data_IF_906317224947
#
_entry.id   IF_906317224947
#
_cell.length_a   1.000
_cell.length_b   1.000
_cell.length_c   1.000
_cell.angle_alpha   90.00
_cell.angle_beta   90.00
_cell.angle_gamma   90.00
#
_symmetry.space_group_name_H-M   'P 1'
#
loop_
_entity.id
_entity.type
_entity.pdbx_description
1 polymer ?
#
# COMPACT_ATOMS: atom_id res chain seq x y z
N UNK A 1 -14.67 0.98 16.10
CA UNK A 1 -14.06 -0.69 15.59
C UNK A 1 -12.65 -0.32 15.19
N UNK A 2 -12.03 0.63 14.48
CA UNK A 2 -10.56 0.70 14.23
C UNK A 2 -9.60 0.52 15.42
N UNK A 3 -10.20 1.37 16.73
CA UNK A 3 -9.50 1.11 17.83
C UNK A 3 -8.95 0.07 18.50
N UNK A 4 -10.15 -0.77 18.66
CA UNK A 4 -10.70 -2.16 19.23
C UNK A 4 -9.29 -3.11 19.07
N UNK A 5 -9.16 -3.69 18.07
CA UNK A 5 -8.85 -4.90 17.33
C UNK A 5 -7.13 -3.92 17.40
N UNK A 6 -6.52 -2.85 17.44
CA UNK A 6 -5.39 -2.64 17.41
C UNK A 6 -5.05 -2.32 18.97
N UNK A 7 -5.99 -1.80 19.98
CA UNK A 7 -6.11 -1.75 21.17
C UNK A 7 -5.99 -3.30 22.16
N UNK A 8 -6.17 -4.27 21.48
CA UNK A 8 -6.38 -5.37 22.04
C UNK A 8 -4.87 -6.28 22.38
N UNK A 9 -4.12 -5.93 20.96
CA UNK A 9 -2.93 -6.42 20.59
C UNK A 9 -1.63 -5.60 20.87
N UNK A 10 -1.69 -4.23 20.68
CA UNK A 10 -0.59 -3.35 21.09
C UNK A 10 -0.52 -2.57 22.13
N UNK A 11 -1.22 -2.72 23.22
CA UNK A 11 -1.11 -1.80 24.32
C UNK A 11 0.45 -1.74 25.10
N UNK A 12 1.43 -2.78 25.01
CA UNK A 12 2.43 -2.34 26.01
C UNK A 12 3.41 -2.24 24.98
N UNK A 13 4.12 -0.93 25.58
CA UNK A 13 5.56 -0.82 25.29
C UNK A 13 7.05 -1.39 25.89
N UNK A 14 6.23 -3.04 26.19
CA UNK A 14 7.11 -3.79 26.69
C UNK A 14 7.16 -4.79 25.51
N UNK A 15 8.11 -5.09 24.95
CA UNK A 15 8.13 -6.41 23.82
C UNK A 15 8.14 -7.34 24.32
N UNK A 16 8.21 -7.78 25.21
CA UNK A 16 7.68 -9.17 26.02
C UNK A 16 6.49 -9.21 25.72
N UNK A 17 5.55 -8.64 26.22
CA UNK A 17 4.31 -8.74 26.41
C UNK A 17 3.63 -8.57 25.18
N UNK A 18 4.35 -8.04 23.86
CA UNK A 18 3.80 -7.77 22.47
C UNK A 18 4.45 -9.23 21.85
N UNK A 19 5.46 -9.40 22.49
CA UNK A 19 5.74 -11.45 21.79
C UNK A 19 4.78 -12.14 22.56
N UNK A 20 4.55 -12.00 23.68
CA UNK A 20 3.86 -13.26 24.54
C UNK A 20 2.08 -13.63 23.73
N UNK A 21 1.61 -11.65 23.41
CA UNK A 21 0.63 -11.89 22.44
C UNK A 21 0.16 -12.63 20.92
N UNK A 22 1.25 -11.92 20.43
CA UNK A 22 1.74 -13.09 18.83
C UNK A 22 2.40 -13.79 19.08
N UNK A 23 2.75 -14.86 20.24
CA UNK A 23 3.37 -16.41 20.80
C UNK A 23 1.85 -16.90 21.00
N UNK A 24 1.03 -16.05 21.51
CA UNK A 24 0.09 -16.92 21.91
C UNK A 24 -1.42 -17.21 20.42
N UNK A 25 -1.17 -15.82 19.43
CA UNK A 25 -1.57 -16.26 18.14
C UNK A 25 -1.35 -17.63 17.37
N UNK A 26 0.12 -17.08 17.52
CA UNK A 26 0.98 -18.33 16.87
C UNK A 26 0.82 -19.68 17.69
N UNK A 27 0.37 -19.90 18.60
CA UNK A 27 0.19 -21.35 19.30
C UNK A 27 -1.33 -21.99 18.94
N UNK A 28 -2.04 -20.95 19.07
CA UNK A 28 -3.87 -20.70 18.66
C UNK A 28 -4.02 -21.31 17.55
N UNK A 29 -3.37 -20.40 16.50
CA UNK A 29 -4.14 -20.65 14.99
C UNK A 29 -2.83 -21.37 14.07
N UNK A 30 -1.78 -21.94 14.44
CA UNK A 30 -0.81 -22.51 13.64
C UNK A 30 -0.59 -23.61 14.32
N UNK A 31 -0.80 -23.40 15.90
CA UNK A 31 -0.02 -25.14 16.80
C UNK A 31 1.51 -25.82 16.32
N UNK A 32 1.37 -27.14 17.55
CA UNK A 32 2.72 -27.94 16.50
C UNK A 32 3.43 -26.83 17.93
N UNK A 33 4.58 -27.15 16.84
CA UNK A 33 5.97 -26.53 17.71
C UNK A 33 5.81 -24.63 17.75
N UNK A 34 4.61 -24.17 17.78
CA UNK A 34 4.71 -22.70 18.22
C UNK A 34 4.01 -23.39 19.72
N UNK A 35 3.24 -23.97 20.51
CA UNK A 35 2.29 -24.02 21.55
C UNK A 35 3.13 -24.25 22.52
N UNK A 36 4.50 -23.90 23.01
CA UNK A 36 5.13 -24.11 24.13
C UNK A 36 6.31 -23.72 24.28
N UNK A 37 6.30 -22.46 23.48
CA UNK A 37 7.74 -21.57 23.40
C UNK A 37 7.25 -20.11 24.49
N UNK A 38 8.55 -20.18 24.72
CA UNK A 38 8.98 -19.14 25.57
C UNK A 38 8.67 -18.05 24.84
N UNK A 39 8.26 -16.48 24.98
CA UNK A 39 8.18 -15.10 24.76
C UNK A 39 10.10 -14.64 24.19
N UNK A 40 10.51 -15.48 24.78
CA UNK A 40 11.60 -14.73 24.66
C UNK A 40 12.71 -15.40 23.59
N UNK A 41 12.37 -16.30 23.36
CA UNK A 41 12.36 -17.54 22.47
C UNK A 41 12.31 -17.38 20.79
N UNK A 42 11.55 -16.28 20.58
CA UNK A 42 10.84 -15.94 19.39
C UNK A 42 11.52 -14.15 18.94
N UNK A 43 11.46 -14.41 18.05
CA UNK A 43 11.96 -13.00 17.00
C UNK A 43 10.84 -12.42 16.40
N UNK A 44 11.19 -11.42 16.91
CA UNK A 44 9.88 -10.48 15.75
C UNK A 44 10.12 -9.28 15.37
N UNK A 45 9.91 -9.21 14.09
CA UNK A 45 10.76 -7.80 13.03
C UNK A 45 9.43 -7.23 12.21
N UNK A 46 9.29 -6.00 12.64
CA UNK A 46 8.17 -5.04 11.82
C UNK A 46 9.00 -5.32 10.64
N UNK A 47 8.11 -5.12 9.51
CA UNK A 47 8.17 -5.68 8.35
C UNK A 47 7.27 -4.12 7.61
N UNK A 48 7.90 -2.94 7.10
CA UNK A 48 8.00 -2.03 6.38
C UNK A 48 7.29 -2.05 5.15
N UNK A 49 6.42 -2.14 4.35
CA UNK A 49 5.66 -2.10 3.47
C UNK A 49 4.26 -1.93 2.77
N UNK A 50 3.26 -2.04 4.19
CA UNK A 50 2.17 -2.27 3.12
C UNK A 50 1.31 -0.33 4.18
N UNK A 51 0.55 0.22 3.15
CA UNK A 51 -0.08 1.44 2.90
C UNK A 51 -1.50 1.21 4.17
N UNK A 52 -1.96 0.36 4.52
CA UNK A 52 -3.35 -0.29 4.79
C UNK A 52 -3.08 -1.40 5.79
N UNK A 53 -1.89 -2.02 6.04
CA UNK A 53 -1.98 -3.38 7.19
C UNK A 53 -0.60 -3.51 7.98
N UNK A 54 -0.71 -3.34 8.86
CA UNK A 54 0.57 -3.84 10.05
C UNK A 54 1.02 -5.42 9.88
N UNK A 55 2.63 -5.39 9.44
CA UNK A 55 2.94 -6.74 8.98
C UNK A 55 4.05 -6.81 9.93
N UNK A 56 4.39 -8.40 10.43
CA UNK A 56 5.40 -8.38 11.69
C UNK A 56 5.94 -9.45 11.26
N UNK A 57 7.36 -10.13 11.05
CA UNK A 57 8.32 -11.19 10.78
C UNK A 57 8.34 -11.85 12.20
N UNK A 58 7.99 -13.13 12.48
CA UNK A 58 7.68 -13.61 13.20
C UNK A 58 8.68 -15.09 13.26
N UNK A 59 9.48 -15.17 13.97
CA UNK A 59 10.35 -16.76 14.07
C UNK A 59 10.72 -17.22 15.21
N UNK A 60 10.72 -18.53 15.10
CA UNK A 60 11.21 -19.80 16.85
C UNK A 60 12.31 -20.34 15.74
N UNK A 61 13.24 -20.94 17.01
CA UNK A 61 14.32 -21.82 16.32
C UNK A 61 14.15 -23.09 16.05
N UNK A 62 14.98 -23.23 15.16
CA UNK A 62 14.92 -25.00 14.65
C UNK A 62 15.10 -26.08 15.70
N UNK A 63 13.95 -26.75 16.14
CA UNK A 63 14.39 -27.70 16.60
C UNK A 63 15.38 -28.67 16.52
N UNK A 64 15.07 -28.95 15.07
CA UNK A 64 15.44 -30.31 14.21
C UNK A 64 15.66 -29.78 12.70
N UNK A 65 16.50 -30.55 12.24
CA UNK A 65 16.88 -31.08 10.67
C UNK A 65 15.78 -31.53 10.18
N UNK A 66 14.49 -32.43 11.12
CA UNK A 66 13.70 -32.95 10.59
C UNK A 66 12.20 -32.03 10.84
N UNK A 67 12.27 -30.80 11.18
CA UNK A 67 11.52 -29.88 10.95
C UNK A 67 10.77 -29.17 9.74
N UNK A 68 9.67 -29.62 9.50
CA UNK A 68 8.55 -29.42 8.36
C UNK A 68 7.74 -28.30 8.63
N UNK A 69 7.79 -27.89 10.00
CA UNK A 69 6.59 -27.01 10.36
C UNK A 69 7.43 -25.65 9.85
N UNK A 70 7.26 -24.35 9.07
CA UNK A 70 7.41 -23.40 8.86
C UNK A 70 8.16 -22.77 10.44
N UNK A 71 9.46 -22.14 10.69
CA UNK A 71 9.81 -21.70 11.43
C UNK A 71 10.15 -19.59 11.62
N UNK A 72 9.75 -19.63 10.58
CA UNK A 72 9.47 -18.16 10.20
C UNK A 72 8.15 -17.95 9.63
N UNK A 73 7.02 -17.22 10.26
CA UNK A 73 6.07 -16.68 9.41
C UNK A 73 5.65 -15.06 9.17
N UNK A 74 5.25 -14.84 8.12
CA UNK A 74 4.67 -13.39 8.42
C UNK A 74 3.26 -13.10 8.60
N UNK A 75 3.13 -12.38 9.91
CA UNK A 75 1.69 -12.26 10.61
C UNK A 75 1.11 -10.80 10.07
N UNK A 76 -0.02 -10.90 9.34
CA UNK A 76 -0.45 -9.84 8.87
C UNK A 76 -1.84 -9.38 9.44
N UNK A 77 -1.80 -8.08 9.96
CA UNK A 77 -3.05 -7.22 10.63
C UNK A 77 -3.72 -6.24 10.03
N UNK A 78 -5.01 -6.80 10.14
CA UNK A 78 -5.81 -5.93 8.91
C UNK A 78 -6.36 -4.57 9.50
N UNK A 79 -5.90 -3.55 8.91
CA UNK A 79 -6.74 -1.81 9.68
C UNK A 79 -7.81 -1.27 8.62
N UNK A 80 -8.30 -2.27 7.64
CA UNK A 80 -9.48 -2.38 6.89
C UNK A 80 -10.51 -2.89 8.02
N UNK A 81 -11.55 -1.42 7.90
CA UNK A 81 -12.77 -2.26 8.89
C UNK A 81 -14.50 -2.46 7.84
N UNK A 82 -13.81 -2.33 6.44
CA UNK A 82 -15.37 -2.31 5.40
C UNK A 82 -15.36 -4.03 5.65
N UNK A 83 -16.32 -4.62 5.74
CA UNK A 83 -16.33 -6.20 5.61
C UNK A 83 -16.35 -6.98 4.23
N UNK A 84 -16.40 -5.87 3.54
CA UNK A 84 -17.20 -6.79 2.11
C UNK A 84 -15.51 -6.54 1.13
N UNK A 85 -14.83 -5.71 1.24
CA UNK A 85 -13.41 -5.40 1.11
C UNK A 85 -12.54 -6.52 1.96
N UNK A 86 -12.22 -6.66 2.73
CA UNK A 86 -11.66 -7.75 3.67
C UNK A 86 -12.15 -9.38 3.51
N UNK A 87 -13.25 -9.81 3.14
CA UNK A 87 -13.85 -11.23 2.57
C UNK A 87 -12.99 -11.46 0.88
N UNK A 88 -13.33 -9.43 -0.02
CA UNK A 88 -12.39 -10.01 -0.87
C UNK A 88 -11.00 -10.38 -1.32
N UNK A 89 -10.48 -9.26 -0.30
CA UNK A 89 -9.02 -10.08 -0.35
C UNK A 89 -8.39 -11.06 0.33
N UNK A 90 -9.57 -11.87 1.13
CA UNK A 90 -9.07 -13.15 1.89
C UNK A 90 -9.41 -14.29 0.56
N UNK A 91 -10.35 -14.31 -0.11
CA UNK A 91 -10.84 -14.79 -1.38
C UNK A 91 -9.86 -14.99 -2.54
N UNK A 92 -9.36 -13.63 -2.73
CA UNK A 92 -7.86 -13.45 -4.09
C UNK A 92 -7.02 -13.80 -3.08
N UNK A 93 -6.45 -13.53 -1.98
CA UNK A 93 -5.50 -14.09 -1.39
C UNK A 93 -5.24 -15.53 -1.48
N UNK A 94 -6.48 -16.55 -1.04
CA UNK A 94 -6.63 -17.92 -1.21
C UNK A 94 -6.24 -18.69 -2.21
N UNK A 95 -7.07 -18.19 -3.00
CA UNK A 95 -7.28 -18.47 -4.45
C UNK A 95 -6.04 -18.38 -4.99
N UNK A 96 -5.29 -17.16 -4.73
CA UNK A 96 -3.52 -17.33 -5.35
C UNK A 96 -2.61 -17.93 -4.54
N UNK A 97 -3.11 -18.29 -3.25
CA UNK A 97 -1.81 -19.00 -2.47
C UNK A 97 -2.11 -20.56 -3.05
N UNK A 98 -3.50 -21.01 -3.04
CA UNK A 98 -3.92 -22.05 -3.67
C UNK A 98 -3.32 -22.84 -5.40
N UNK A 99 -3.35 -21.47 -5.97
CA UNK A 99 -2.53 -21.46 -7.32
C UNK A 99 -1.04 -21.48 -7.52
N UNK A 100 -0.30 -21.75 -5.84
CA UNK A 100 0.69 -21.22 -6.34
C UNK A 100 1.37 -20.14 -6.74
N UNK A 101 0.83 -18.79 -6.76
CA UNK A 101 1.17 -17.86 -7.41
C UNK A 101 0.66 -16.50 -6.42
N UNK A 102 0.79 -17.07 -4.97
CA UNK A 102 1.27 -16.30 -3.72
C UNK A 102 1.81 -16.91 -2.56
N UNK A 103 2.07 -15.98 -1.54
CA UNK A 103 2.34 -17.12 -0.23
C UNK A 103 1.27 -17.90 0.35
N UNK A 104 1.48 -18.97 0.76
CA UNK A 104 0.24 -20.03 1.56
C UNK A 104 -0.14 -19.21 2.50
N UNK A 105 -1.51 -19.65 2.51
CA UNK A 105 -2.12 -19.09 3.79
C UNK A 105 -1.96 -19.96 4.79
N UNK A 106 -1.33 -19.52 6.13
CA UNK A 106 -0.94 -20.82 7.12
C UNK A 106 -1.85 -20.62 8.30
N UNK A 107 -2.94 -19.22 8.83
CA UNK A 107 -3.77 -19.56 9.09
C UNK A 107 -4.58 -18.01 9.60
N UNK A 108 -5.85 -18.40 9.98
CA UNK A 108 -6.88 -16.93 9.81
C UNK A 108 -7.06 -16.60 11.42
N UNK A 109 -7.14 -15.65 11.89
CA UNK A 109 -8.09 -14.65 13.19
C UNK A 109 -8.70 -13.72 12.83
N UNK A 110 -9.65 -13.47 13.94
CA UNK A 110 -9.96 -12.52 14.03
C UNK A 110 -9.64 -10.79 13.88
N UNK A 111 -9.22 -10.06 12.56
CA UNK A 111 -8.85 -9.24 12.62
C UNK A 111 -6.60 -9.55 11.75
N UNK A 112 -6.64 -10.64 10.97
CA UNK A 112 -5.82 -10.91 10.56
C UNK A 112 -6.09 -12.61 9.84
N UNK A 113 -4.15 -12.34 9.43
CA UNK A 113 -3.69 -13.93 8.58
C UNK A 113 -2.25 -14.00 9.12
N UNK A 114 -1.99 -15.13 9.14
CA UNK A 114 -0.61 -15.97 8.91
C UNK A 114 -0.29 -16.26 7.76
N UNK A 115 0.86 -15.93 6.96
CA UNK A 115 1.11 -16.43 5.54
C UNK A 115 2.49 -16.86 5.39
N UNK A 116 2.96 -17.68 4.69
CA UNK A 116 4.02 -18.05 4.29
C UNK A 116 5.49 -16.76 4.25
N UNK A 117 6.27 -16.98 5.11
CA UNK A 117 7.25 -15.78 4.47
C UNK A 117 8.33 -16.43 3.46
N UNK A 118 8.06 -15.56 2.34
CA UNK A 118 9.26 -15.73 1.43
C UNK A 118 10.41 -15.05 1.32
N UNK A 119 11.27 -15.96 1.40
CA UNK A 119 12.84 -15.00 1.50
C UNK A 119 12.80 -14.75 0.61
N UNK A 120 12.44 -12.85 0.71
CA UNK A 120 13.21 -12.18 -0.60
C UNK A 120 13.29 -10.54 -0.76
N UNK A 121 14.23 -10.01 -1.32
CA UNK A 121 13.81 -8.52 -1.14
C UNK A 121 13.01 -7.75 -2.13
N UNK A 122 12.29 -6.71 -2.44
CA UNK A 122 12.21 -5.67 -2.91
C UNK A 122 12.92 -5.76 -4.66
N UNK A 123 12.23 -5.36 -5.70
CA UNK A 123 13.41 -5.41 -7.15
C UNK A 123 14.01 -3.77 -6.84
N UNK A 124 15.24 -3.39 -6.70
CA UNK A 124 15.50 -1.79 -6.95
C UNK A 124 14.86 -1.41 -8.24
N UNK A 125 14.98 -0.16 -7.84
CA UNK A 125 14.23 0.63 -9.35
C UNK A 125 14.93 0.76 -10.62
N UNK A 126 16.36 0.43 -10.76
CA UNK A 126 17.42 0.31 -11.55
C UNK A 126 16.96 -1.35 -12.10
N UNK A 127 16.98 -1.83 -11.89
CA UNK A 127 16.60 -3.62 -12.06
C UNK A 127 15.42 -4.05 -12.54
N UNK A 128 14.08 -3.03 -12.20
CA UNK A 128 12.69 -2.84 -12.88
C UNK A 128 13.14 -3.07 -14.41
N UNK A 129 13.51 -2.57 -14.85
CA UNK A 129 13.96 -2.04 -16.24
C UNK A 129 15.03 -3.31 -16.60
N UNK A 130 15.72 -4.09 -16.03
CA UNK A 130 16.48 -5.00 -16.68
C UNK A 130 15.67 -6.03 -17.28
N UNK A 131 16.30 -6.69 -18.36
CA UNK A 131 15.64 -7.62 -19.41
C UNK A 131 15.09 -9.18 -18.70
N UNK A 132 15.95 -9.50 -17.56
CA UNK A 132 15.76 -10.47 -17.45
C UNK A 132 14.79 -10.33 -16.36
N UNK A 133 13.99 -9.23 -15.58
CA UNK A 133 13.39 -9.02 -14.83
C UNK A 133 11.69 -8.75 -15.55
N UNK A 134 11.71 -8.43 -16.31
CA UNK A 134 10.92 -8.15 -17.00
C UNK A 134 10.66 -9.52 -18.10
N UNK A 135 11.58 -10.22 -18.74
CA UNK A 135 11.34 -11.65 -18.80
C UNK A 135 10.39 -12.59 -17.87
N UNK A 136 10.77 -12.57 -17.08
CA UNK A 136 10.30 -13.15 -15.42
C UNK A 136 8.96 -13.02 -15.53
N UNK A 137 8.60 -11.65 -15.32
CA UNK A 137 7.16 -11.07 -15.30
C UNK A 137 6.48 -11.08 -16.46
N UNK A 138 6.88 -10.93 -17.55
CA UNK A 138 6.21 -11.52 -19.06
C UNK A 138 5.65 -13.37 -19.34
N UNK A 139 6.76 -13.88 -18.20
CA UNK A 139 6.14 -15.50 -17.85
C UNK A 139 5.14 -15.78 -16.92
N UNK A 140 5.15 -14.84 -16.05
CA UNK A 140 4.13 -14.68 -14.96
C UNK A 140 3.10 -14.85 -15.28
N UNK A 141 2.94 -13.29 -16.18
CA UNK A 141 1.78 -12.57 -15.92
C UNK A 141 0.59 -13.31 -16.73
N UNK A 142 1.14 -13.98 -17.53
CA UNK A 142 -0.28 -14.93 -18.69
C UNK A 142 -0.87 -15.99 -17.83
N UNK A 143 -0.16 -16.76 -16.80
CA UNK A 143 -0.23 -17.61 -15.80
C UNK A 143 -1.62 -16.95 -14.63
N UNK A 144 -1.03 -15.64 -14.26
CA UNK A 144 -1.72 -14.68 -13.35
C UNK A 144 -2.84 -14.27 -13.69
N UNK A 145 -2.89 -13.77 -14.96
CA UNK A 145 -4.19 -12.99 -15.81
C UNK A 145 -4.79 -14.12 -15.90
N UNK A 146 -4.92 -15.96 -16.20
CA UNK A 146 -5.39 -16.71 -16.80
C UNK A 146 -6.08 -17.42 -15.29
N UNK A 147 -5.80 -16.67 -13.66
CA UNK A 147 -6.39 -17.55 -12.55
C UNK A 147 -7.78 -17.21 -12.92
N UNK A 148 -8.60 -18.12 -12.42
CA UNK A 148 -10.08 -17.83 -12.03
C UNK A 148 -10.72 -17.80 -10.38
N UNK A 149 -10.29 -16.35 -10.03
CA UNK A 149 -10.82 -16.24 -8.69
C UNK A 149 -12.18 -15.73 -8.52
N UNK A 150 -12.85 -16.00 -7.45
CA UNK A 150 -14.79 -16.24 -6.95
C UNK A 150 -14.86 -14.65 -6.79
N UNK A 151 -14.81 -13.60 -6.93
CA UNK A 151 -14.82 -12.17 -6.98
C UNK A 151 -15.90 -11.65 -8.16
N UNK A 152 -16.45 -10.62 -8.45
CA UNK A 152 -16.98 -9.76 -9.47
C UNK A 152 -15.71 -9.99 -10.95
N UNK A 153 -16.61 -10.21 -11.77
CA UNK A 153 -16.01 -10.32 -13.14
C UNK A 153 -16.20 -9.15 -13.90
N UNK A 154 -16.68 -8.24 -13.09
CA UNK A 154 -17.02 -6.98 -13.89
C UNK A 154 -15.94 -6.35 -13.78
N UNK A 155 -15.12 -5.24 -14.67
CA UNK A 155 -14.25 -4.46 -14.65
C UNK A 155 -14.46 -3.46 -13.32
N UNK A 156 -13.00 -3.45 -12.36
CA UNK A 156 -13.93 -2.18 -11.37
C UNK A 156 -13.03 -0.85 -11.54
N UNK A 157 -11.98 -0.62 -12.82
CA UNK A 157 -11.24 0.32 -12.88
C UNK A 157 -12.02 2.11 -12.67
N UNK A 158 -13.07 1.92 -13.30
CA UNK A 158 -13.62 3.41 -13.25
C UNK A 158 -14.53 3.73 -12.55
N UNK A 159 -15.15 2.46 -11.45
CA UNK A 159 -15.67 2.36 -10.37
C UNK A 159 -14.81 2.79 -9.51
N UNK A 160 -13.60 2.33 -9.04
CA UNK A 160 -13.15 3.11 -8.47
C UNK A 160 -12.03 4.28 -8.34
N UNK A 161 -12.11 4.75 -9.59
CA UNK A 161 -11.54 6.07 -9.91
C UNK A 161 -12.88 6.79 -9.45
N UNK A 162 -13.97 6.73 -9.56
CA UNK A 162 -15.53 7.37 -9.29
C UNK A 162 -15.40 7.48 -7.84
N UNK A 163 -15.09 6.51 -7.08
CA UNK A 163 -15.51 6.73 -5.80
C UNK A 163 -14.30 7.65 -4.98
N UNK A 164 -12.91 7.59 -5.61
CA UNK A 164 -12.09 8.01 -4.88
C UNK A 164 -11.89 9.68 -5.57
N UNK A 165 -12.49 9.75 -6.62
CA UNK A 165 -13.10 11.34 -6.79
C UNK A 165 -14.42 11.70 -5.99
N UNK A 166 -15.24 11.27 -5.72
CA UNK A 166 -16.24 11.48 -4.71
C UNK A 166 -15.82 11.56 -3.50
N UNK A 167 -14.67 10.56 -2.56
CA UNK A 167 -13.86 10.64 -1.58
C UNK A 167 -13.36 11.86 -1.54
N UNK A 168 -12.47 12.21 -2.55
CA UNK A 168 -11.82 13.57 -2.92
C UNK A 168 -12.81 15.17 -2.52
N UNK A 169 -13.98 14.72 -3.08
CA UNK A 169 -15.18 16.13 -3.34
C UNK A 169 -15.54 16.17 -2.08
N UNK A 170 -15.60 14.64 -1.04
CA UNK A 170 -16.37 15.03 0.22
C UNK A 170 -15.43 15.54 1.14
N UNK A 171 -13.73 15.37 0.99
CA UNK A 171 -12.74 16.46 1.50
C UNK A 171 -12.97 17.94 1.43
N UNK A 172 -14.14 18.43 1.03
CA UNK A 172 -14.44 19.86 0.51
C UNK A 172 -13.30 20.08 -0.74
N UNK A 173 -12.85 19.55 -1.64
CA UNK A 173 -12.09 20.01 -2.73
C UNK A 173 -13.28 19.84 -4.44
N UNK A 174 -13.07 20.89 -5.10
CA UNK A 174 -13.58 20.80 -5.94
C UNK A 174 -12.53 21.10 -7.61
N UNK A 175 -11.41 21.70 -7.00
CA UNK A 175 -10.58 22.09 -8.23
C UNK A 175 -8.78 21.67 -7.65
N UNK A 176 -7.92 21.35 -8.29
CA UNK A 176 -6.58 21.16 -8.59
C UNK A 176 -5.81 22.27 -9.56
N UNK A 177 -4.61 22.17 -8.19
CA UNK A 177 -3.54 23.54 -9.02
C UNK A 177 -2.50 22.49 -9.71
N UNK A 178 -2.66 22.88 -11.14
CA UNK A 178 -1.89 22.06 -11.41
C UNK A 178 -0.34 22.68 -11.07
N UNK A 179 0.42 21.66 -11.08
CA UNK A 179 1.65 22.15 -11.16
C UNK A 179 2.97 21.37 -11.16
N UNK A 180 3.58 21.24 -12.16
CA UNK A 180 4.87 20.38 -12.52
C UNK A 180 6.05 20.53 -11.48
N UNK A 181 6.13 18.83 -11.16
CA UNK A 181 7.53 18.44 -10.00
C UNK A 181 8.99 17.84 -10.92
N UNK A 182 8.87 16.58 -10.69
CA UNK A 182 9.52 16.02 -11.43
C UNK A 182 9.66 16.05 -13.10
N UNK A 183 8.68 16.40 -13.75
CA UNK A 183 8.26 16.54 -15.17
C UNK A 183 7.87 17.73 -15.48
N UNK A 184 9.19 18.64 -16.42
CA UNK A 184 8.58 20.27 -16.75
C UNK A 184 7.81 19.68 -17.76
N UNK A 185 6.72 20.34 -17.96
CA UNK A 185 6.29 21.17 -19.25
C UNK A 185 6.11 22.54 -19.06
N UNK A 186 5.72 23.01 -20.49
CA UNK A 186 5.53 24.53 -20.46
C UNK A 186 4.02 24.42 -20.44
N UNK A 187 3.77 25.80 -19.52
CA UNK A 187 2.65 26.26 -18.61
C UNK A 187 1.47 26.04 -19.42
N UNK A 188 1.52 26.50 -20.91
CA UNK A 188 0.69 26.67 -22.03
C UNK A 188 -0.15 25.29 -22.79
N UNK A 189 0.66 24.28 -21.91
CA UNK A 189 0.76 22.79 -22.67
C UNK A 189 -0.37 22.06 -21.10
N UNK A 190 -1.25 22.67 -20.39
CA UNK A 190 -1.70 21.87 -19.22
C UNK A 190 -2.52 23.24 -18.95
N UNK A 191 -4.01 23.05 -18.27
CA UNK A 191 -4.40 23.89 -17.83
C UNK A 191 -4.37 24.01 -16.30
N UNK A 192 -3.98 25.33 -16.04
CA UNK A 192 -3.68 25.69 -14.59
C UNK A 192 -4.24 25.14 -13.22
N UNK A 193 -5.77 25.08 -13.60
CA UNK A 193 -6.69 24.45 -12.12
C UNK A 193 -7.07 23.16 -13.65
N UNK A 194 -7.25 21.98 -12.64
CA UNK A 194 -8.58 21.10 -13.08
C UNK A 194 -9.43 20.58 -11.65
N UNK A 195 -10.97 21.08 -12.25
CA UNK A 195 -12.42 20.90 -11.31
C UNK A 195 -12.38 19.37 -11.49
N UNK A 196 -13.24 18.91 -10.13
CA UNK A 196 -13.77 17.40 -10.25
C UNK A 196 -14.84 17.29 -11.50
N UNK A 197 -14.94 18.14 -12.09
CA UNK A 197 -16.22 18.33 -13.17
C UNK A 197 -15.39 17.90 -13.95
N UNK A 198 -14.42 18.50 -14.67
CA UNK A 198 -13.36 17.85 -15.82
C UNK A 198 -12.64 16.89 -15.22
N UNK A 199 -12.42 16.20 -14.00
CA UNK A 199 -11.89 14.80 -13.94
C UNK A 199 -13.14 13.92 -14.15
N UNK A 200 -14.16 14.39 -13.82
CA UNK A 200 -15.18 13.20 -14.42
C UNK A 200 -15.75 13.12 -15.14
N UNK A 201 -15.34 14.33 -16.39
CA UNK A 201 -15.72 14.09 -17.91
C UNK A 201 -14.23 13.25 -18.79
N UNK A 202 -13.10 13.07 -18.07
CA UNK A 202 -12.25 12.78 -18.44
C UNK A 202 -13.05 10.96 -18.23
N UNK A 203 -13.21 10.46 -17.28
CA UNK A 203 -13.46 9.58 -16.51
C UNK A 203 -14.49 9.13 -17.73
N UNK A 204 -15.23 10.06 -17.92
CA UNK A 204 -16.84 9.32 -18.74
C UNK A 204 -16.07 8.86 -20.62
N UNK A 205 -15.13 9.85 -20.58
CA UNK A 205 -14.36 9.09 -21.73
C UNK A 205 -13.69 7.59 -21.66
N UNK A 206 -12.91 7.91 -20.69
CA UNK A 206 -12.18 6.69 -20.41
C UNK A 206 -13.25 5.18 -20.80
N UNK A 207 -14.79 5.46 -19.75
CA UNK A 207 -15.33 4.78 -20.05
C UNK A 207 -15.81 4.71 -21.63
N UNK A 208 -16.00 5.36 -21.94
CA UNK A 208 -16.34 5.36 -23.73
C UNK A 208 -15.43 4.69 -24.49
N UNK A 209 -14.03 4.92 -24.17
CA UNK A 209 -12.62 3.89 -24.60
C UNK A 209 -12.95 2.60 -24.60
N UNK A 210 -12.81 2.13 -23.08
CA UNK A 210 -13.45 0.75 -22.28
C UNK A 210 -14.25 0.10 -22.73
N UNK A 211 -15.01 0.31 -22.90
CA UNK A 211 -16.92 -0.10 -23.56
C UNK A 211 -16.66 -0.52 -25.61
N UNK A 212 -15.27 0.27 -26.18
CA UNK A 212 -15.13 -0.18 -27.67
C UNK A 212 -13.87 -0.56 -27.43
N UNK A 213 -12.90 -1.05 -26.48
CA UNK A 213 -11.81 -1.51 -26.02
C UNK A 213 -11.98 -3.55 -26.59
N UNK A 214 -10.96 -3.75 -27.88
CA UNK A 214 -10.58 -4.81 -27.51
C UNK A 214 -9.99 -5.55 -26.77
N UNK A 215 -9.14 -4.91 -25.42
CA UNK A 215 -9.08 -5.55 -24.62
C UNK A 215 -9.46 -6.76 -23.54
N UNK A 216 -9.14 -8.06 -22.84
CA UNK A 216 -9.54 -9.13 -22.52
C UNK A 216 -10.18 -8.20 -20.97
N UNK A 217 -11.05 -8.31 -20.26
CA UNK A 217 -10.84 -8.95 -18.88
C UNK A 217 -10.34 -9.95 -18.41
N UNK A 218 -9.67 -9.74 -17.77
CA UNK A 218 -9.08 -10.92 -16.69
C UNK A 218 -8.51 -10.62 -15.56
N UNK A 219 -8.19 -11.38 -14.65
CA UNK A 219 -7.75 -11.23 -13.21
C UNK A 219 -6.52 -10.17 -13.24
N UNK A 220 -6.78 -9.22 -12.62
CA UNK A 220 -5.16 -8.38 -13.26
C UNK A 220 -4.35 -8.12 -11.49
N UNK A 221 -3.12 -7.48 -11.22
CA UNK A 221 -3.14 -7.27 -9.79
C UNK A 221 -3.15 -5.77 -9.70
N UNK A 222 -3.22 -4.84 -10.86
CA UNK A 222 -3.80 -3.67 -11.00
C UNK A 222 -2.28 -3.06 -10.17
N UNK A 223 -1.73 -3.25 -9.56
CA UNK A 223 -0.15 -2.36 -9.07
C UNK A 223 0.56 -3.36 -9.06
N UNK A 224 1.18 -3.78 -10.54
CA UNK A 224 2.26 -3.61 -10.81
C UNK A 224 3.39 -2.72 -10.16
N UNK A 225 4.04 -2.92 -9.52
CA UNK A 225 5.20 -1.44 -9.35
C UNK A 225 6.77 -2.33 -9.04
N UNK A 226 7.14 -1.11 -8.70
CA UNK A 226 8.75 -1.89 -8.24
C UNK A 226 9.49 -2.61 -6.96
N UNK A 227 8.15 -2.20 -5.93
CA UNK A 227 7.95 -2.89 -4.95
C UNK A 227 7.62 -4.45 -4.98
N UNK A 228 7.31 -4.67 -6.06
CA UNK A 228 7.38 -6.73 -6.14
C UNK A 228 8.44 -6.81 -6.61
N UNK A 229 8.71 -8.09 -5.94
CA UNK A 229 9.47 -9.05 -6.06
C UNK A 229 8.54 -10.41 -7.17
N UNK A 230 9.92 -11.18 -7.79
CA UNK A 230 8.76 -12.20 -8.81
C UNK A 230 8.16 -13.03 -8.21
N UNK A 231 8.22 -13.17 -7.08
CA UNK A 231 6.81 -13.33 -6.02
C UNK A 231 5.78 -12.54 -5.77
N UNK A 232 4.87 -12.63 -6.84
CA UNK A 232 3.33 -11.27 -6.54
C UNK A 232 2.93 -11.06 -5.53
N UNK A 233 2.94 -10.15 -4.63
CA UNK A 233 2.31 -9.96 -3.38
C UNK A 233 1.71 -8.47 -3.30
N UNK A 234 1.08 -8.15 -2.20
CA UNK A 234 0.29 -7.21 -1.94
C UNK A 234 -1.02 -6.93 -3.14
N UNK A 235 -2.12 -8.18 -3.10
CA UNK A 235 -2.97 -8.28 -4.30
C UNK A 235 -4.21 -7.34 -3.64
N UNK A 236 -4.35 -6.74 -2.62
CA UNK A 236 -5.09 -5.25 -2.00
C UNK A 236 -5.97 -4.56 -3.93
N UNK A 237 -5.59 -4.19 -4.61
CA UNK A 237 -5.81 -3.68 -5.65
C UNK A 237 -6.58 -4.66 -6.70
N UNK A 238 -6.18 -6.16 -6.21
CA UNK A 238 -6.38 -7.11 -7.62
C UNK A 238 -8.09 -7.17 -7.78
N UNK A 239 -8.14 -7.13 -9.23
CA UNK A 239 -9.58 -7.54 -9.27
C UNK A 239 -9.65 -8.01 -11.11
N UNK A 240 -11.20 -8.30 -11.12
CA UNK A 240 -11.47 -8.54 -12.75
C UNK A 240 -10.73 -7.09 -13.31
N UNK A 241 -9.98 -6.98 -14.47
CA UNK A 241 -9.66 -5.69 -15.41
C UNK A 241 -9.44 -5.83 -16.86
N UNK A 242 -9.09 -4.83 -17.16
CA UNK A 242 -8.44 -5.22 -18.49
C UNK A 242 -7.15 -5.25 -18.86
N UNK A 243 -6.38 -6.90 -19.40
CA UNK A 243 -5.50 -7.08 -19.48
C UNK A 243 -4.55 -5.49 -19.55
N UNK A 244 -5.01 -4.90 -20.63
CA UNK A 244 -3.75 -3.63 -21.02
C UNK A 244 -3.80 -2.90 -19.73
N UNK A 245 -4.20 -2.69 -19.02
CA UNK A 245 -4.62 -1.55 -17.79
C UNK A 245 -3.21 -2.02 -16.87
N UNK A 246 -3.73 -3.80 -16.84
CA UNK A 246 -2.26 -4.13 -15.89
C UNK A 246 -0.82 -4.04 -16.36
N UNK A 247 -0.67 -4.42 -17.83
CA UNK A 247 0.63 -4.35 -18.33
C UNK A 247 0.87 -2.96 -18.65
N UNK A 248 -0.12 -1.89 -19.01
CA UNK A 248 1.00 -0.79 -18.87
C UNK A 248 1.39 -0.43 -17.60
N UNK A 249 0.26 -0.58 -16.57
CA UNK A 249 0.66 -0.26 -15.26
C UNK A 249 2.47 -0.37 -15.13
N UNK A 250 2.97 -1.85 -14.91
CA UNK A 250 4.66 -2.01 -14.91
C UNK A 250 4.79 -1.08 -15.83
N UNK A 251 4.75 -0.62 -17.10
CA UNK A 251 5.65 0.47 -17.59
C UNK A 251 5.46 1.54 -17.39
N UNK A 252 4.05 1.96 -16.39
CA UNK A 252 4.22 3.52 -15.86
C UNK A 252 4.98 3.60 -14.61
N UNK A 253 5.13 2.44 -13.94
CA UNK A 253 5.30 2.11 -12.86
C UNK A 253 6.93 2.13 -12.39
N UNK A 254 7.82 1.58 -13.53
CA UNK A 254 8.90 1.13 -13.94
C UNK A 254 9.80 2.65 -14.11
N UNK A 255 8.66 3.51 -15.18
CA UNK A 255 9.42 4.51 -15.14
C UNK A 255 9.42 5.54 -13.83
N UNK A 256 9.10 5.31 -12.54
CA UNK A 256 8.73 6.45 -11.87
C UNK A 256 9.70 5.75 -10.55
N UNK A 257 10.46 6.62 -10.45
CA UNK A 257 11.57 6.58 -9.08
C UNK A 257 11.38 6.90 -7.73
N UNK A 258 11.04 6.06 -7.06
CA UNK A 258 10.34 6.46 -5.27
C UNK A 258 11.68 6.80 -4.39
N UNK A 259 11.13 7.39 -3.58
CA UNK A 259 11.90 7.33 -2.12
C UNK A 259 13.46 8.23 -2.46
N UNK A 260 13.35 9.25 -3.48
CA UNK A 260 14.90 10.17 -3.33
C UNK A 260 14.48 10.91 -2.45
N UNK A 261 15.70 11.41 -2.20
CA UNK A 261 16.19 12.03 -0.96
C UNK A 261 15.88 13.81 -1.01
N UNK A 262 15.42 14.22 -2.46
CA UNK A 262 15.49 15.64 -2.75
C UNK A 262 14.19 15.77 -2.86
N UNK A 263 13.39 16.44 -2.87
CA UNK A 263 11.93 16.93 -3.48
C UNK A 263 12.04 16.98 -5.19
N UNK A 264 11.39 16.26 -5.66
CA UNK A 264 9.69 15.74 -4.75
C UNK A 264 9.42 14.42 -4.46
N UNK A 265 10.81 13.91 -4.00
CA UNK A 265 11.08 12.79 -3.58
C UNK A 265 10.70 11.46 -4.66
N UNK A 266 10.90 12.07 -6.11
CA UNK A 266 10.54 10.74 -6.93
C UNK A 266 11.14 11.26 -8.20
N UNK A 267 11.34 10.81 -9.28
CA UNK A 267 11.43 11.25 -10.80
C UNK A 267 10.87 10.49 -11.76
N UNK A 268 10.47 10.75 -12.73
CA UNK A 268 9.96 10.09 -13.85
C UNK A 268 10.72 9.92 -15.03
N UNK A 269 11.18 9.16 -15.31
CA UNK A 269 12.23 8.68 -16.31
C UNK A 269 11.83 8.33 -17.91
N UNK A 270 11.62 9.17 -18.53
CA UNK A 270 10.82 8.85 -20.05
C UNK A 270 11.34 7.95 -20.95
N UNK A 271 12.62 7.74 -20.84
CA UNK A 271 13.36 7.13 -21.69
C UNK A 271 13.08 5.82 -21.02
N UNK A 272 12.57 5.10 -20.00
CA UNK A 272 12.14 4.11 -19.84
C UNK A 272 10.65 4.11 -20.32
N UNK A 273 10.02 5.15 -19.62
CA UNK A 273 8.86 4.92 -20.20
C UNK A 273 8.36 4.87 -21.15
N UNK A 274 9.38 5.44 -22.53
CA UNK A 274 9.23 5.28 -24.17
C UNK A 274 9.86 4.47 -24.58
N UNK A 275 10.30 3.02 -24.02
CA UNK A 275 11.54 2.29 -24.26
C UNK A 275 10.44 1.03 -24.67
N UNK A 276 10.60 1.53 -26.45
CA UNK A 276 9.71 0.58 -27.30
C UNK A 276 10.40 -0.70 -27.33
N UNK A 277 11.58 -1.06 -27.27
CA UNK A 277 12.43 -1.98 -27.39
C UNK A 277 12.01 -2.90 -26.35
N UNK A 278 12.25 -2.68 -25.00
CA UNK A 278 11.72 -3.34 -23.74
C UNK A 278 10.55 -3.75 -23.69
N UNK A 279 9.72 -3.05 -24.53
CA UNK A 279 8.32 -3.41 -24.30
C UNK A 279 7.93 -4.13 -25.22
N UNK A 280 8.10 -4.44 -26.13
CA UNK A 280 8.37 -5.49 -27.52
C UNK A 280 8.91 -6.81 -26.94
N UNK A 281 10.24 -6.56 -26.64
CA UNK A 281 10.22 -8.24 -25.97
C UNK A 281 9.97 -8.81 -24.15
N UNK A 282 9.42 -7.91 -23.82
CA UNK A 282 8.41 -8.17 -22.87
C UNK A 282 6.51 -8.59 -23.85
N UNK A 283 6.81 -8.04 -24.44
CA UNK A 283 5.24 -8.67 -25.41
C UNK A 283 5.92 -9.68 -26.16
N UNK A 284 6.38 -9.86 -27.04
CA UNK A 284 6.91 -11.58 -27.22
C UNK A 284 7.04 -12.38 -26.43
N UNK A 285 7.79 -12.66 -25.34
CA UNK A 285 7.91 -13.44 -24.47
C UNK A 285 6.09 -13.60 -23.87
N UNK A 286 5.65 -12.51 -23.38
CA UNK A 286 4.33 -12.50 -23.08
C UNK A 286 3.49 -13.84 -24.13
N UNK A 287 3.10 -12.99 -25.14
CA UNK A 287 2.64 -14.36 -26.13
C UNK A 287 2.90 -15.24 -26.18
N UNK A 288 4.40 -15.66 -26.18
CA UNK A 288 4.90 -17.08 -26.30
C UNK A 288 4.59 -17.98 -25.24
N UNK A 289 3.90 -16.96 -23.95
CA UNK A 289 4.12 -17.99 -22.62
C UNK A 289 2.12 -18.10 -22.49
N UNK A 290 1.62 -16.82 -23.19
CA UNK A 290 0.18 -17.19 -23.57
C UNK A 290 -0.38 -18.35 -24.58
N UNK A 291 0.36 -18.67 -25.36
CA UNK A 291 0.47 -19.61 -26.29
C UNK A 291 0.20 -21.20 -25.31
N UNK A 292 0.78 -21.22 -24.99
CA UNK A 292 1.50 -22.37 -24.15
C UNK A 292 0.17 -22.80 -23.09
N UNK A 293 -0.51 -21.66 -22.68
CA UNK A 293 -1.82 -21.56 -21.64
C UNK A 293 -2.69 -21.44 -22.83
N UNK A 294 -2.82 -21.99 -24.42
CA UNK A 294 -3.90 -21.89 -25.09
C UNK A 294 -5.01 -20.09 -25.11
N UNK A 295 -3.99 -19.23 -24.96
CA UNK A 295 -5.08 -18.29 -24.69
C UNK A 295 -3.91 -17.00 -25.95
N UNK A 296 -5.22 -17.10 -27.33
CA UNK A 296 -4.61 -16.22 -28.29
C UNK A 296 -4.51 -15.25 -28.47
N UNK A 297 -3.44 -14.59 -28.47
CA UNK A 297 -3.19 -12.78 -28.59
C UNK A 297 -2.69 -12.51 -30.37
N UNK A 298 -3.36 -11.75 -30.96
CA UNK A 298 -2.96 -11.56 -32.51
C UNK A 298 -1.32 -11.38 -32.92
N UNK A 299 -0.95 -10.49 -32.11
CA UNK A 299 0.82 -10.48 -31.76
C UNK A 299 1.22 -10.09 -31.03
N UNK A 300 2.68 -9.81 -31.20
CA UNK A 300 3.26 -8.77 -29.37
C UNK A 300 2.92 -7.58 -30.20
N UNK A 301 2.93 -6.68 -31.64
CA UNK A 301 2.05 -5.64 -31.85
C UNK A 301 1.46 -5.59 -31.91
N UNK A 302 -0.12 -6.12 -31.50
CA UNK A 302 -1.20 -5.88 -30.63
C UNK A 302 -1.40 -5.62 -29.27
N UNK A 303 -0.22 -6.63 -28.52
CA UNK A 303 -0.15 -6.32 -26.99
C UNK A 303 0.54 -5.08 -26.78
N UNK A 304 1.48 -4.61 -27.89
CA UNK A 304 2.21 -3.39 -27.52
C UNK A 304 1.58 -2.28 -27.75
N UNK A 305 0.30 -2.55 -28.74
CA UNK A 305 -0.45 -1.33 -28.78
C UNK A 305 -1.16 -1.12 -27.92
N UNK A 306 -1.79 -2.24 -26.84
CA UNK A 306 -2.96 -2.32 -26.00
C UNK A 306 -2.16 -1.38 -24.98
N UNK A 307 -0.91 -2.17 -24.48
CA UNK A 307 -0.19 -1.27 -23.52
C UNK A 307 -0.38 -0.11 -23.43
N UNK A 308 0.33 0.84 -24.76
CA UNK A 308 -0.14 2.02 -25.34
C UNK A 308 -1.00 2.92 -25.16
N UNK A 309 -2.08 1.84 -25.38
CA UNK A 309 -3.71 2.87 -25.65
C UNK A 309 -4.17 3.33 -23.67
N UNK A 310 -3.54 2.08 -23.13
CA UNK A 310 -3.98 1.94 -21.43
C UNK A 310 -3.03 2.97 -20.36
N UNK A 311 -1.69 3.73 -21.36
CA UNK A 311 -1.00 4.50 -20.67
C UNK A 311 -1.47 5.59 -19.99
N UNK A 312 -1.86 6.49 -20.62
CA UNK A 312 -2.97 7.23 -20.13
C UNK A 312 -4.45 7.19 -18.90
N UNK A 313 -4.96 5.92 -19.02
CA UNK A 313 -5.59 5.37 -18.33
C UNK A 313 -4.92 5.52 -16.79
N UNK A 314 -3.62 4.80 -16.88
CA UNK A 314 -2.72 3.78 -15.71
C UNK A 314 -2.73 5.86 -14.76
N UNK A 315 -2.22 6.28 -16.26
CA UNK A 315 -1.88 8.00 -15.54
C UNK A 315 -3.18 8.89 -14.65
N UNK A 316 -3.94 8.36 -15.08
CA UNK A 316 -5.52 9.39 -14.73
C UNK A 316 -6.12 8.27 -13.40
N UNK A 317 -5.64 7.18 -13.17
CA UNK A 317 -5.76 6.20 -12.25
C UNK A 317 -5.28 6.93 -11.02
N UNK A 318 -3.63 6.81 -10.97
CA UNK A 318 -2.61 6.90 -9.85
C UNK A 318 -2.91 8.79 -9.74
N UNK A 319 -3.43 9.38 -10.37
CA UNK A 319 -3.48 10.80 -10.08
C UNK A 319 -5.07 10.83 -9.11
N UNK A 320 -6.13 10.55 -9.76
CA UNK A 320 -7.35 10.94 -8.98
C UNK A 320 -7.04 9.81 -7.55
N UNK A 321 -6.42 8.60 -7.14
CA UNK A 321 -5.57 7.97 -6.12
C UNK A 321 -4.95 8.94 -5.47
N UNK A 322 -4.05 9.36 -6.01
CA UNK A 322 -2.79 10.54 -5.32
C UNK A 322 -3.84 11.75 -4.63
N UNK A 323 -5.01 12.14 -5.59
CA UNK A 323 -5.55 13.49 -4.95
C UNK A 323 -6.53 13.21 -3.59
N UNK A 324 -6.40 11.85 -3.66
CA UNK A 324 -7.62 11.62 -2.62
C UNK A 324 -6.87 11.49 -1.34
N UNK A 325 -5.61 10.67 -1.42
CA UNK A 325 -4.55 10.58 -0.41
C UNK A 325 -4.16 12.20 -0.01
N UNK A 326 -3.90 13.09 -1.09
CA UNK A 326 -3.08 14.47 -0.86
C UNK A 326 -4.10 15.65 0.55
N UNK A 327 -5.34 15.31 0.93
CA UNK A 327 -5.61 15.86 1.97
C UNK A 327 -6.01 15.16 3.50
N UNK A 328 -5.50 13.56 3.48
CA UNK A 328 -5.44 12.91 4.64
C UNK A 328 -3.92 13.66 5.20
N UNK A 329 -3.33 13.68 4.56
CA UNK A 329 -1.61 14.85 5.23
C UNK A 329 -2.24 16.40 5.52
N UNK A 330 -2.74 16.86 4.76
CA UNK A 330 -2.87 18.65 4.41
C UNK A 330 -4.07 19.17 5.45
N UNK A 331 -5.16 18.65 6.00
CA UNK A 331 -5.55 18.71 7.22
C UNK A 331 -5.35 19.32 8.05
N UNK A 332 -4.12 18.48 8.80
CA UNK A 332 -3.48 18.54 9.85
C UNK A 332 -2.27 19.55 9.78
N UNK A 333 -1.99 20.06 9.04
CA UNK A 333 -0.84 20.78 8.53
C UNK A 333 -1.45 22.18 8.46
N UNK A 334 -2.24 22.68 8.03
CA UNK A 334 -2.59 23.98 7.55
C UNK A 334 -3.25 25.04 8.66
N UNK A 335 -3.98 24.29 9.22
CA UNK A 335 -4.32 25.05 11.02
C UNK A 335 -2.96 25.32 11.30
N UNK A 336 -1.85 25.05 11.69
CA UNK A 336 -1.15 25.63 12.49
C UNK A 336 0.21 26.30 11.85
N UNK A 337 -0.33 27.02 10.31
CA UNK A 337 0.25 28.38 9.80
C UNK A 337 0.17 29.87 10.28
N UNK A 338 -1.49 29.78 10.80
CA UNK A 338 -1.92 30.99 11.28
C UNK A 338 -1.97 31.95 12.78
N UNK A 339 -1.13 30.98 13.50
CA UNK A 339 -0.64 32.11 15.08
C UNK A 339 0.06 32.71 14.41
N UNK A 340 -0.18 34.31 14.79
CA UNK A 340 1.41 35.16 15.04
C UNK A 340 1.75 35.27 16.70
N UNK A 341 2.93 34.91 16.34
CA UNK A 341 3.67 35.36 17.55
C UNK A 341 2.88 34.78 19.23
N UNK A 342 2.82 33.14 19.34
CA UNK A 342 2.30 32.56 20.74
C UNK A 342 3.63 32.35 21.03
N UNK A 343 4.13 33.19 22.74
CA UNK A 343 5.04 32.73 23.56
C UNK A 343 4.70 31.31 23.90
N UNK A 344 3.73 30.62 23.70
CA UNK A 344 3.87 29.31 24.25
C UNK A 344 3.05 28.86 23.56
N UNK A 345 3.50 27.74 22.57
CA UNK A 345 1.99 26.87 22.04
C UNK A 345 1.87 25.53 22.35
N UNK A 346 0.79 25.21 23.08
CA UNK A 346 0.46 24.05 23.68
C UNK A 346 -0.09 23.05 22.74
N UNK A 347 0.69 22.25 21.72
CA UNK A 347 0.27 21.75 20.43
C UNK A 347 -0.19 20.35 21.34
N UNK A 348 -1.26 20.58 21.41
CA UNK A 348 -2.15 18.43 21.48
C UNK A 348 -2.13 17.32 20.63
N UNK A 349 -0.82 17.12 20.83
CA UNK A 349 -0.83 15.79 19.52
C UNK A 349 -1.38 14.54 19.96
N UNK A 350 -2.55 14.52 19.23
CA UNK A 350 -3.52 13.60 19.42
C UNK A 350 -2.77 12.21 18.65
N UNK A 351 -2.10 11.23 19.45
CA UNK A 351 -1.30 9.78 18.55
C UNK A 351 -2.16 8.91 18.66
N UNK A 352 -3.35 8.66 18.75
CA UNK A 352 -4.66 8.21 18.68
C UNK A 352 -5.06 8.45 17.25
N UNK A 353 -4.67 7.18 15.94
CA UNK A 353 -5.09 7.72 14.82
C UNK A 353 -4.07 7.62 14.01
N UNK A 354 -2.88 7.83 14.38
CA UNK A 354 -1.69 8.54 13.22
C UNK A 354 -0.53 7.52 13.22
N UNK A 355 -0.53 7.49 11.64
CA UNK A 355 0.65 6.17 11.03
C UNK A 355 1.99 6.64 11.46
N UNK A 356 2.87 5.79 11.44
CA UNK A 356 4.60 5.84 11.85
C UNK A 356 5.05 7.00 11.17
N UNK A 357 4.90 7.04 10.28
CA UNK A 357 5.46 8.68 8.95
C UNK A 357 4.62 10.08 9.63
N UNK A 358 3.33 10.00 9.82
CA UNK A 358 2.84 10.79 10.79
C UNK A 358 3.42 11.30 11.73
N UNK A 359 3.36 9.86 12.83
CA UNK A 359 4.45 10.55 14.00
C UNK A 359 5.57 11.11 14.11
N UNK A 360 6.55 10.26 12.93
CA UNK A 360 7.64 10.71 12.90
C UNK A 360 7.59 12.31 12.29
N UNK A 361 6.93 12.74 11.70
CA UNK A 361 6.27 13.84 10.79
C UNK A 361 5.98 14.99 12.13
N UNK A 362 4.91 14.55 13.19
CA UNK A 362 4.46 15.25 14.51
C UNK A 362 5.06 15.37 15.09
N UNK A 363 6.67 14.61 15.90
CA UNK A 363 7.68 14.56 16.30
C UNK A 363 8.81 15.75 15.64
N UNK A 364 9.72 15.70 14.92
CA UNK A 364 9.80 16.09 13.85
C UNK A 364 9.59 17.97 13.76
N UNK A 365 8.17 18.16 13.77
CA UNK A 365 7.39 19.38 13.99
C UNK A 365 7.80 19.98 14.79
N UNK A 366 7.42 19.53 16.30
CA UNK A 366 7.68 19.70 17.49
C UNK A 366 8.75 20.16 17.81
N UNK A 367 9.89 19.29 17.97
CA UNK A 367 10.95 19.77 17.55
C UNK A 367 11.98 20.59 17.26
N UNK A 368 11.36 20.95 15.61
CA UNK A 368 11.49 22.45 14.58
C UNK A 368 11.01 23.56 15.29
N UNK A 369 9.64 23.31 16.31
CA UNK A 369 9.18 24.32 16.93
C UNK A 369 9.50 24.90 18.25
N UNK A 370 10.25 24.09 19.08
CA UNK A 370 10.88 24.25 20.07
C UNK A 370 12.11 24.39 19.92
N UNK A 371 13.10 24.25 18.38
CA UNK A 371 14.04 25.24 18.14
C UNK A 371 14.14 26.44 17.52
N UNK A 372 12.79 26.96 17.95
CA UNK A 372 12.62 28.56 17.25
C UNK A 372 11.86 29.31 18.28
N UNK A 373 12.85 28.90 20.00
CA UNK A 373 12.28 29.26 21.39
C UNK A 373 11.12 29.70 21.44
N UNK A 374 10.32 28.85 20.96
CA UNK A 374 8.89 28.47 21.26
C UNK A 374 8.47 27.30 22.44
N UNK A 375 8.21 28.04 23.56
CA UNK A 375 7.07 26.93 24.79
C UNK A 375 6.62 25.58 24.35
N UNK A 376 6.96 24.58 23.79
CA UNK A 376 6.30 23.51 23.07
C UNK A 376 6.05 22.83 24.32
N UNK A 377 4.68 22.47 24.67
CA UNK A 377 4.01 21.37 25.79
C UNK A 377 3.63 20.20 25.13
N UNK A 378 3.61 19.39 25.13
CA UNK A 378 3.56 17.91 24.22
C UNK A 378 2.48 16.96 25.57
N UNK A 379 1.24 17.07 24.98
CA UNK A 379 0.45 16.65 25.86
C UNK A 379 0.07 14.83 25.32
N UNK A 380 -0.18 14.10 26.11
CA UNK A 380 -0.24 12.85 25.39
C UNK A 380 -1.57 12.14 26.02
N UNK A 381 -2.47 12.14 25.52
CA UNK A 381 -3.47 11.54 26.01
C UNK A 381 -3.46 9.84 26.76
N UNK A 382 -3.72 9.82 27.75
CA UNK A 382 -3.52 8.16 28.42
C UNK A 382 -4.77 7.54 28.48
N UNK A 383 -5.63 6.62 28.36
CA UNK A 383 -6.47 6.12 28.49
C UNK A 383 -6.28 5.08 30.13
N UNK A 384 -6.28 6.28 30.74
CA UNK A 384 -6.05 4.87 32.08
C UNK A 384 -7.48 4.18 32.28
N UNK A 385 -7.65 2.39 32.35
CA UNK A 385 -8.43 1.80 32.20
C UNK A 385 -9.07 2.03 34.19
N UNK A 386 -10.30 2.78 34.23
CA UNK A 386 -10.87 2.18 35.63
C UNK A 386 -11.29 1.11 35.48
N UNK A 387 -11.52 0.65 37.23
CA UNK A 387 -12.70 -1.26 36.49
C UNK A 387 -14.10 -0.76 35.98
N UNK A 388 -14.38 -2.03 35.21
CA UNK A 388 -15.13 -2.09 34.36
C UNK A 388 -16.73 -1.86 35.05
N UNK A 389 -17.09 -1.70 36.31
CA UNK A 389 -18.30 -1.92 36.91
C UNK A 389 -19.04 -0.59 37.16
N UNK A 390 -18.34 0.44 37.45
CA UNK A 390 -18.59 1.58 38.41
C UNK A 390 -17.89 2.56 37.48
N UNK A 391 -18.43 3.60 35.96
CA UNK A 391 -18.01 4.81 35.48
C UNK A 391 -17.52 4.73 34.57
N UNK A 392 -18.09 5.82 32.94
CA UNK A 392 -17.41 5.66 32.06
C UNK A 392 -15.90 6.46 32.07
N UNK A 393 -15.16 5.22 30.92
CA UNK A 393 -13.75 5.61 30.78
C UNK A 393 -13.70 7.53 30.51
N UNK A 394 -12.67 8.06 31.71
CA UNK A 394 -12.59 9.60 31.69
C UNK A 394 -10.80 9.80 30.62
N UNK A 395 -11.17 10.63 29.60
CA UNK A 395 -9.85 11.01 29.45
C UNK A 395 -8.98 11.53 30.22
N UNK A 396 -7.50 11.45 30.01
CA UNK A 396 -6.77 12.04 31.29
C UNK A 396 -5.60 12.74 30.45
N UNK A 397 -5.49 13.96 30.44
CA UNK A 397 -4.18 14.80 29.68
C UNK A 397 -3.47 14.20 30.57
N UNK A 398 -2.07 13.70 30.23
CA UNK A 398 -1.21 13.61 31.17
C UNK A 398 0.06 14.61 30.05
N UNK A 399 0.45 15.98 31.21
CA UNK A 399 0.83 16.96 30.66
C UNK A 399 2.89 16.18 30.68
N UNK A 400 3.70 16.24 29.73
CA UNK A 400 4.58 15.48 29.64
C UNK A 400 5.62 16.93 29.69
N UNK A 401 6.32 16.94 30.59
CA UNK A 401 7.28 18.05 30.85
C UNK A 401 8.24 17.86 29.83
N UNK A 402 8.77 19.51 29.22
CA UNK A 402 9.65 19.72 28.13
C UNK A 402 10.95 19.00 28.55
N UNK A 403 11.18 17.75 27.14
CA UNK A 403 12.60 17.52 26.97
C UNK A 403 13.33 18.85 26.51
N UNK A 404 14.09 19.09 27.69
CA UNK A 404 15.25 20.53 26.60
C UNK A 404 16.19 19.69 25.89
N UNK A 405 16.42 19.73 24.68
CA UNK A 405 17.43 18.66 23.97
C UNK A 405 18.61 19.08 24.74
N UNK A 406 19.29 18.25 24.91
CA UNK A 406 20.76 18.35 25.39
C UNK A 406 20.98 17.38 23.92
N UNK A 407 21.09 17.59 22.86
CA UNK A 407 22.38 17.38 22.29
C UNK A 407 23.73 17.47 23.48
N UNK A 408 24.74 16.95 23.11
CA UNK A 408 25.22 16.38 21.57
C UNK A 408 25.08 15.29 20.64
#
# INVERSE_FOLDING_TARGET
LRSAILQTYFKSHDELDLRSKILSLCSDVLGGKWVDLHPDNISISHVRGGLTNLMYLVSRPKFSSSDEQSATVLLRIQSQTDHEKLLNELVVFTSLAESGLGPKLLGIFPGGRFEEYIPSRPVDHHEVTDLKICTLLARLLPRFHSTAVPISKRPSLVNMMREWLALFEEQGNSHVQMRTTSFQLHPNTFPPVVSTSDLARELDTVEEFLSTSSSPVVFCHNDLTESLSLNLVDFEFSAYNYRGFDLANYFCAAAIEHNLREYPRYRIDLNKLHNRTMKLEFCKEYVREAKKLNIHIKSEFSLLREINQFAPVVHLFWAIFNLYCEKQEMRLLTALWFLPQCFSLNILLFLLGTNQYERSTFEFLAQQLALRHHQVTTVKPILIPEEPRLVKPKLHLVKEKTLKNLLP
#
